data_IF_114040675238
#
_entry.id   IF_114040675238
#
_cell.length_a   1.000
_cell.length_b   1.000
_cell.length_c   1.000
_cell.angle_alpha   90.00
_cell.angle_beta   90.00
_cell.angle_gamma   90.00
#
_symmetry.space_group_name_H-M   'P 1'
#
loop_
_entity.id
_entity.type
_entity.pdbx_description
1 polymer ?
#
# COMPACT_ATOMS: atom_id res chain seq x y z
N UNK A 1 -2.30 19.46 15.12
CA UNK A 1 -3.19 18.25 14.18
C UNK A 1 -3.62 16.76 15.22
N UNK A 2 -2.94 16.19 15.55
CA UNK A 2 -3.12 15.19 16.39
C UNK A 2 -4.67 15.44 17.44
N UNK A 3 -4.17 16.61 17.93
CA UNK A 3 -5.21 16.95 18.79
C UNK A 3 -6.57 17.20 18.75
N UNK A 4 -6.84 17.06 17.09
CA UNK A 4 -8.12 16.95 16.13
C UNK A 4 -8.91 15.66 16.40
N UNK A 5 -8.03 14.75 15.95
CA UNK A 5 -8.20 13.14 16.51
C UNK A 5 -9.64 13.17 17.09
N UNK A 6 -9.47 13.33 17.99
CA UNK A 6 -10.66 12.88 19.46
C UNK A 6 -12.00 13.69 19.38
N UNK A 7 -11.67 14.77 18.71
CA UNK A 7 -13.20 15.61 18.22
C UNK A 7 -13.74 14.99 17.10
N UNK A 8 -13.42 14.27 16.30
CA UNK A 8 -14.15 13.11 15.34
C UNK A 8 -14.11 13.93 14.04
N UNK A 9 -15.43 13.46 12.68
CA UNK A 9 -15.63 13.35 11.90
C UNK A 9 -16.91 14.81 12.38
N UNK A 10 -17.04 15.82 11.83
CA UNK A 10 -18.19 16.70 11.86
C UNK A 10 -18.85 16.59 10.49
N UNK A 11 -20.24 16.21 11.03
CA UNK A 11 -20.86 15.74 9.26
C UNK A 11 -21.12 14.46 9.17
N UNK A 12 -20.87 13.34 10.13
CA UNK A 12 -20.52 12.48 9.45
C UNK A 12 -21.18 11.77 8.60
N UNK A 13 -22.75 12.43 8.43
CA UNK A 13 -23.57 11.20 7.47
C UNK A 13 -23.52 11.68 6.01
N UNK A 14 -22.26 12.35 5.47
CA UNK A 14 -22.16 12.76 4.63
C UNK A 14 -21.04 12.20 4.24
N UNK A 15 -20.99 11.13 3.12
CA UNK A 15 -19.81 10.33 2.67
C UNK A 15 -18.37 11.47 2.08
N UNK A 16 -18.53 12.09 1.64
CA UNK A 16 -17.70 13.05 1.19
C UNK A 16 -16.89 13.63 2.40
N UNK A 17 -17.41 13.98 3.46
CA UNK A 17 -16.48 14.55 4.60
C UNK A 17 -15.98 13.12 5.62
N UNK A 18 -16.38 11.57 4.90
CA UNK A 18 -15.69 10.67 5.45
C UNK A 18 -14.33 10.29 4.15
N UNK A 19 -14.71 10.76 3.24
CA UNK A 19 -13.65 11.04 2.26
C UNK A 19 -12.27 12.13 2.51
N UNK A 20 -12.77 12.80 2.79
CA UNK A 20 -12.06 14.09 3.18
C UNK A 20 -11.07 13.86 4.32
N UNK A 21 -11.85 12.88 5.46
CA UNK A 21 -11.10 12.60 6.61
C UNK A 21 -9.94 11.48 6.46
N UNK A 22 -10.33 10.44 5.39
CA UNK A 22 -8.76 9.59 5.40
C UNK A 22 -8.04 10.18 4.27
N UNK A 23 -7.96 11.27 3.57
CA UNK A 23 -7.07 11.88 3.05
C UNK A 23 -6.25 12.70 4.30
N UNK A 24 -7.24 13.49 4.75
CA UNK A 24 -6.73 14.34 5.67
C UNK A 24 -5.81 13.55 6.42
N UNK A 25 -5.69 12.17 7.50
CA UNK A 25 -4.98 11.74 8.14
C UNK A 25 -4.09 11.11 7.19
N UNK A 26 -4.12 10.68 6.09
CA UNK A 26 -3.21 10.23 4.98
C UNK A 26 -1.85 11.03 5.08
N UNK A 27 -2.34 12.29 5.02
CA UNK A 27 -1.59 13.66 4.72
C UNK A 27 -0.81 13.82 5.68
N UNK A 28 -1.12 13.66 7.23
CA UNK A 28 -0.26 13.70 8.39
C UNK A 28 0.16 12.50 9.20
N UNK A 29 0.12 11.09 8.16
CA UNK A 29 0.23 10.29 8.88
C UNK A 29 1.59 9.94 9.25
N UNK A 30 2.72 10.69 8.28
CA UNK A 30 4.12 10.03 8.80
C UNK A 30 4.70 11.23 9.89
N UNK A 31 3.98 12.34 10.56
CA UNK A 31 4.13 13.04 11.64
C UNK A 31 3.77 12.47 12.73
N UNK A 32 2.66 11.37 13.06
CA UNK A 32 2.02 10.66 13.68
C UNK A 32 3.25 9.49 14.24
N UNK A 33 3.13 9.25 15.64
CA UNK A 33 3.94 7.96 16.12
C UNK A 33 3.23 6.69 16.06
N UNK A 34 3.94 6.16 16.66
CA UNK A 34 3.43 4.47 16.42
C UNK A 34 1.88 4.33 17.57
N UNK A 35 1.90 4.93 18.39
CA UNK A 35 0.63 4.88 19.58
C UNK A 35 -0.80 5.55 18.53
N UNK A 36 -0.52 6.94 17.54
CA UNK A 36 -1.35 7.36 17.16
C UNK A 36 -1.60 6.78 15.81
N UNK A 37 -0.74 6.36 14.97
CA UNK A 37 -1.13 5.10 13.76
C UNK A 37 -2.07 4.08 14.14
N UNK A 38 -1.37 3.29 15.08
CA UNK A 38 -2.44 2.58 15.81
C UNK A 38 -3.76 2.69 16.12
N UNK A 39 -4.42 4.03 16.50
CA UNK A 39 -5.42 4.10 16.83
C UNK A 39 -6.27 4.91 15.27
N UNK A 40 -5.66 5.62 14.70
CA UNK A 40 -6.36 6.39 13.27
C UNK A 40 -6.47 4.19 12.36
N UNK A 41 -5.40 3.60 12.60
CA UNK A 41 -5.57 2.27 11.87
C UNK A 41 -6.74 1.28 12.38
N UNK A 42 -7.04 1.05 13.69
CA UNK A 42 -8.21 0.44 14.16
C UNK A 42 -9.82 1.42 13.52
N UNK A 43 -9.57 2.57 13.54
CA UNK A 43 -10.52 3.42 13.04
C UNK A 43 -10.93 3.23 11.53
N UNK A 44 -10.10 3.15 10.81
CA UNK A 44 -10.43 3.09 9.54
C UNK A 44 -10.34 1.52 9.28
N UNK A 45 -9.91 0.48 9.73
CA UNK A 45 -10.10 -1.01 9.73
C UNK A 45 -11.17 -0.99 9.82
N UNK A 46 -12.07 -0.78 11.31
CA UNK A 46 -13.74 -1.23 11.31
C UNK A 46 -14.50 -0.47 10.49
N UNK A 47 -14.10 0.99 9.73
CA UNK A 47 -14.92 1.21 8.89
C UNK A 47 -14.71 0.65 7.17
N UNK A 48 -13.39 0.07 6.96
CA UNK A 48 -13.05 -1.01 5.63
C UNK A 48 -14.10 -1.90 5.92
N UNK A 49 -13.84 -2.78 6.83
CA UNK A 49 -14.08 -4.05 6.91
C UNK A 49 -16.19 -3.69 7.13
N UNK A 50 -16.69 -3.03 7.50
CA UNK A 50 -17.90 -2.79 7.42
C UNK A 50 -18.37 -2.51 5.97
N UNK A 51 -17.52 -1.57 5.16
CA UNK A 51 -17.86 -1.62 4.12
C UNK A 51 -17.67 -2.49 2.80
N UNK A 52 -17.09 -3.30 3.22
CA UNK A 52 -16.50 -4.69 2.56
C UNK A 52 -17.75 -5.50 2.97
N UNK A 53 -18.45 -5.65 3.87
CA UNK A 53 -19.69 -6.63 4.45
C UNK A 53 -20.74 -6.30 3.26
N UNK A 54 -20.86 -4.88 3.98
CA UNK A 54 -22.08 -4.51 3.21
C UNK A 54 -21.97 -3.99 1.77
N UNK A 55 -20.93 -3.92 1.03
CA UNK A 55 -21.23 -4.32 -0.41
C UNK A 55 -21.41 -5.79 -1.18
N UNK A 56 -20.72 -6.43 -0.27
CA UNK A 56 -21.24 -8.41 -0.35
C UNK A 56 -22.61 -8.50 0.00
N UNK A 57 -23.63 -8.00 0.80
CA UNK A 57 -24.59 -8.37 1.41
C UNK A 57 -26.21 -7.66 0.65
N UNK A 58 -25.41 -6.02 0.44
CA UNK A 58 -27.03 -5.30 -0.30
C UNK A 58 -26.68 -4.49 -1.36
N UNK A 59 -25.60 -4.12 -1.78
CA UNK A 59 -24.56 -3.20 -3.20
C UNK A 59 -24.86 -2.07 -2.72
N UNK A 60 -25.28 -1.55 -1.37
CA UNK A 60 -25.29 -0.21 -1.28
C UNK A 60 -23.63 0.44 -0.94
N UNK A 61 -24.00 1.79 -1.22
CA UNK A 61 -22.48 2.43 -1.41
C UNK A 61 -22.44 2.51 0.41
N UNK A 62 -21.54 3.02 0.77
CA UNK A 62 -21.09 2.98 2.66
C UNK A 62 -21.11 4.05 2.85
N UNK A 63 -21.52 4.49 3.88
CA UNK A 63 -21.60 5.86 4.75
C UNK A 63 -20.02 6.18 4.78
N UNK A 64 -19.33 5.01 4.79
CA UNK A 64 -17.92 5.93 5.40
C UNK A 64 -16.92 6.53 4.39
N UNK A 65 -17.13 6.30 3.08
CA UNK A 65 -16.51 7.41 1.76
C UNK A 65 -15.97 6.18 1.29
N UNK A 66 -15.04 6.85 0.68
CA UNK A 66 -13.91 6.43 -0.58
C UNK A 66 -13.49 5.06 0.16
N UNK A 67 -13.30 3.91 -0.49
CA UNK A 67 -12.58 2.42 -0.35
C UNK A 67 -11.06 2.59 -0.37
N UNK A 68 -11.08 3.83 -1.66
CA UNK A 68 -9.56 3.25 -2.36
C UNK A 68 -8.74 4.45 -1.16
N UNK A 69 -9.14 5.33 -0.64
CA UNK A 69 -8.92 6.04 0.10
C UNK A 69 -8.60 5.35 1.58
N UNK A 70 -9.66 5.15 2.02
CA UNK A 70 -9.32 3.87 3.03
C UNK A 70 -7.92 3.23 2.79
N UNK A 71 -7.55 2.77 1.90
CA UNK A 71 -6.85 1.49 1.31
C UNK A 71 -5.38 2.53 1.30
N UNK A 72 -5.14 3.72 0.76
CA UNK A 72 -3.97 4.60 0.65
C UNK A 72 -3.59 5.31 2.16
N UNK A 73 -4.64 5.20 3.06
CA UNK A 73 -4.35 5.22 4.50
C UNK A 73 -3.96 4.10 5.20
N UNK A 74 -4.50 2.86 4.76
CA UNK A 74 -3.32 1.73 5.42
C UNK A 74 -2.46 1.38 5.12
N UNK A 75 -2.29 2.21 3.76
CA UNK A 75 -0.43 1.88 3.20
C UNK A 75 0.23 3.34 3.75
N UNK A 76 -0.40 4.17 4.16
CA UNK A 76 0.54 5.61 4.82
C UNK A 76 0.72 5.02 6.42
N UNK A 77 0.29 3.84 6.83
CA UNK A 77 0.72 3.62 8.48
C UNK A 77 1.89 3.11 8.68
N UNK A 78 3.16 3.27 8.15
CA UNK A 78 4.44 3.22 8.25
C UNK A 78 5.28 2.90 9.74
N UNK A 79 4.75 3.28 10.77
CA UNK A 79 5.37 3.52 12.05
C UNK A 79 4.40 2.46 12.49
N UNK A 80 3.40 1.90 11.99
CA UNK A 80 2.72 0.39 12.63
C UNK A 80 3.48 -0.81 12.84
N UNK A 81 3.88 -1.41 13.59
CA UNK A 81 4.76 -2.53 14.15
C UNK A 81 4.35 -3.62 12.76
N UNK A 82 5.61 -3.86 12.18
CA UNK A 82 5.12 -5.04 10.65
C UNK A 82 4.33 -5.95 11.01
N UNK A 83 4.03 -6.47 12.19
CA UNK A 83 3.15 -7.66 12.30
C UNK A 83 1.47 -7.18 12.10
N UNK A 84 1.03 -6.31 12.76
CA UNK A 84 -0.25 -5.91 12.28
C UNK A 84 -0.27 -5.26 10.14
N UNK A 85 0.91 -4.81 9.63
CA UNK A 85 1.25 -4.52 8.62
C UNK A 85 0.92 -5.83 7.89
N UNK A 86 1.33 -6.91 7.83
CA UNK A 86 1.03 -8.47 7.29
C UNK A 86 -0.27 -8.50 7.88
N UNK A 87 -0.72 -8.47 8.47
CA UNK A 87 -1.91 -9.14 9.32
C UNK A 87 -3.09 -8.02 8.03
N UNK A 88 -2.73 -6.77 8.12
CA UNK A 88 -3.54 -5.89 7.15
C UNK A 88 -2.93 -6.39 5.36
N UNK A 89 -2.03 -6.74 5.21
CA UNK A 89 -1.96 -7.79 3.63
C UNK A 89 -2.31 -8.88 3.60
N UNK A 90 -2.48 -9.73 4.76
CA UNK A 90 -3.48 -11.06 4.06
C UNK A 90 -4.57 -10.44 4.19
N UNK A 91 -4.84 -10.02 4.78
CA UNK A 91 -6.72 -9.65 3.92
C UNK A 91 -6.63 -9.07 3.08
N UNK A 92 -5.55 -8.31 2.52
CA UNK A 92 -5.91 -7.53 1.20
C UNK A 92 -5.70 -8.80 0.31
N UNK A 93 -4.59 -9.81 0.74
CA UNK A 93 -4.71 -10.75 -0.45
C UNK A 93 -5.87 -11.68 -0.38
N UNK A 94 -6.56 -11.88 1.01
CA UNK A 94 -7.91 -12.53 0.54
C UNK A 94 -9.22 -11.77 -0.06
N UNK A 95 -9.03 -10.11 0.04
CA UNK A 95 -9.76 -9.58 -0.94
C UNK A 95 -9.36 -9.79 -2.41
N UNK A 96 -8.44 -9.56 -2.53
CA UNK A 96 -7.90 -9.44 -4.30
C UNK A 96 -8.32 -10.91 -4.81
N UNK A 97 -8.96 -12.09 -3.93
CA UNK A 97 -9.27 -13.14 -4.87
C UNK A 97 -11.00 -12.91 -5.23
N UNK A 98 -11.31 -11.57 -4.84
CA UNK A 98 -12.77 -11.38 -5.12
C UNK A 98 -12.60 -10.84 -6.50
N UNK A 99 -14.04 -10.71 -7.53
CA UNK A 99 -13.95 -9.69 -8.19
C UNK A 99 -14.39 -8.32 -8.12
N UNK A 100 -14.39 -7.86 -6.93
CA UNK A 100 -15.02 -6.83 -6.94
C UNK A 100 -14.00 -6.37 -6.24
N UNK A 101 -12.79 -6.66 -5.93
CA UNK A 101 -11.65 -5.66 -5.19
C UNK A 101 -10.64 -5.26 -6.43
N UNK A 102 -10.72 -3.84 -5.48
CA UNK A 102 -9.84 -2.72 -6.54
C UNK A 102 -8.56 -3.16 -6.99
N UNK A 103 -7.64 -3.51 -7.74
CA UNK A 103 -6.57 -3.58 -8.50
C UNK A 103 -5.69 -2.67 -7.78
N UNK A 104 -5.85 -1.36 -6.82
CA UNK A 104 -5.11 -0.62 -6.43
C UNK A 104 -4.45 -1.49 -4.89
N UNK A 105 -5.43 -2.43 -4.80
CA UNK A 105 -5.27 -3.01 -3.78
C UNK A 105 -3.66 -3.66 -3.91
N UNK A 106 -3.00 -3.96 -4.98
CA UNK A 106 -1.89 -4.58 -4.87
C UNK A 106 -1.01 -3.07 -4.74
N UNK A 107 -1.37 -1.68 -4.97
CA UNK A 107 0.13 -0.92 -4.96
C UNK A 107 -0.04 -0.58 -2.63
N UNK A 108 -1.37 -0.85 -2.80
CA UNK A 108 -1.21 -0.97 -0.66
C UNK A 108 -0.47 -2.04 -0.60
N UNK A 109 -0.76 -3.44 -1.00
CA UNK A 109 -0.13 -3.85 -0.26
C UNK A 109 1.82 -3.56 -0.90
N UNK A 110 2.02 -3.45 -1.85
CA UNK A 110 3.70 -3.07 -2.00
C UNK A 110 3.92 -1.87 -1.49
N UNK A 111 3.21 -0.67 -0.77
CA UNK A 111 3.62 -0.07 0.09
C UNK A 111 3.49 -0.80 1.37
N UNK A 112 3.26 -1.59 2.23
CA UNK A 112 2.74 -2.02 3.24
C UNK A 112 4.44 -2.81 3.76
N UNK A 113 4.48 -3.79 2.46
CA UNK A 113 5.61 -4.31 2.55
C UNK A 113 7.09 -3.95 1.64
N UNK A 114 6.83 -2.43 1.29
CA UNK A 114 8.33 -1.82 0.91
C UNK A 114 9.60 -2.43 1.97
N UNK A 115 10.64 -2.40 0.56
CA UNK A 115 12.03 -2.41 1.81
C UNK A 115 12.24 -1.07 2.55
N UNK A 116 11.88 -0.09 1.55
CA UNK A 116 12.39 1.45 1.74
C UNK A 116 11.13 2.14 2.46
N UNK A 117 11.38 2.42 3.69
CA UNK A 117 10.04 3.43 4.07
C UNK A 117 10.28 4.85 3.59
N UNK A 118 9.10 5.71 3.34
CA UNK A 118 9.38 6.86 3.01
C UNK A 118 9.15 7.62 4.40
N UNK A 119 8.56 7.20 5.16
CA UNK A 119 8.66 8.07 6.63
C UNK A 119 9.08 7.55 8.20
N UNK A 120 9.37 6.39 8.04
CA UNK A 120 9.31 5.62 9.03
C UNK A 120 10.62 4.69 9.18
N UNK A 121 11.37 4.68 10.34
CA UNK A 121 12.89 4.15 10.85
C UNK A 121 12.75 2.59 9.98
N UNK A 122 13.97 2.09 10.10
CA UNK A 122 14.70 0.94 8.91
C UNK A 122 14.12 -0.24 9.89
N UNK A 123 13.83 -0.21 11.71
CA UNK A 123 13.32 -1.35 12.18
C UNK A 123 12.20 -1.56 12.14
N UNK A 124 11.24 -0.84 11.49
CA UNK A 124 10.01 -0.84 10.98
C UNK A 124 9.36 -1.91 10.38
N UNK A 125 10.56 -1.98 9.14
CA UNK A 125 10.29 -2.88 8.22
C UNK A 125 9.87 -4.31 8.38
N UNK A 126 9.13 -4.62 7.45
CA UNK A 126 8.92 -5.76 7.45
C UNK A 126 9.81 -6.79 7.12
N UNK A 127 10.33 -7.53 7.87
CA UNK A 127 11.40 -8.49 7.73
C UNK A 127 11.29 -9.32 6.51
N UNK A 128 12.37 -9.65 5.43
CA UNK A 128 12.29 -10.59 4.17
C UNK A 128 11.30 -12.02 4.22
N UNK A 129 11.70 -12.96 5.39
CA UNK A 129 10.67 -13.71 5.48
C UNK A 129 9.22 -13.60 5.33
N UNK A 130 8.62 -12.44 6.12
CA UNK A 130 7.60 -12.10 6.14
C UNK A 130 6.69 -11.65 4.84
N UNK A 131 7.69 -11.03 4.24
CA UNK A 131 7.40 -10.22 3.02
C UNK A 131 7.38 -11.50 1.87
N UNK A 132 8.07 -12.14 1.56
CA UNK A 132 7.72 -13.67 1.03
C UNK A 132 6.17 -13.70 0.41
N UNK A 133 5.67 -13.66 1.64
CA UNK A 133 4.37 -14.07 1.15
C UNK A 133 2.98 -13.24 -0.19
N UNK A 134 3.99 -12.09 0.25
CA UNK A 134 3.31 -10.74 -0.54
C UNK A 134 3.81 -10.59 -1.87
N UNK A 135 5.15 -10.89 -2.24
CA UNK A 135 6.21 -11.59 -3.28
C UNK A 135 5.59 -12.35 -3.94
N UNK A 136 5.14 -13.62 -3.78
CA UNK A 136 4.61 -14.99 -4.11
C UNK A 136 3.57 -14.84 -4.66
N UNK A 137 2.51 -13.96 -3.75
CA UNK A 137 1.18 -13.51 -4.43
C UNK A 137 1.61 -12.56 -5.58
N UNK A 138 2.48 -11.71 -5.88
CA UNK A 138 2.70 -10.49 -7.13
C UNK A 138 2.90 -11.48 -8.52
N UNK A 139 3.79 -12.60 -7.90
CA UNK A 139 4.64 -13.65 -8.66
C UNK A 139 3.46 -14.53 -8.94
N UNK A 140 2.52 -14.72 -8.86
CA UNK A 140 1.28 -15.41 -9.66
C UNK A 140 0.46 -14.46 -10.64
N UNK A 141 0.48 -13.56 -10.72
CA UNK A 141 0.04 -12.56 -11.32
C UNK A 141 0.09 -12.72 -12.69
N UNK A 142 -0.65 -12.28 -13.69
CA UNK A 142 0.11 -12.09 -14.94
C UNK A 142 0.11 -10.52 -15.42
N UNK A 143 1.41 -9.74 -15.21
CA UNK A 143 2.33 -8.68 -14.87
C UNK A 143 2.05 -8.15 -16.60
N UNK A 144 1.63 -8.71 -17.58
CA UNK A 144 1.81 -7.91 -18.52
C UNK A 144 0.43 -7.50 -18.34
N UNK A 145 -0.56 -7.83 -17.62
CA UNK A 145 -2.28 -7.30 -17.79
C UNK A 145 -2.05 -6.44 -16.39
N UNK A 146 -1.71 -6.64 -15.27
CA UNK A 146 -1.48 -6.59 -13.84
C UNK A 146 -0.07 -5.36 -13.61
N UNK A 147 0.14 -4.44 -13.63
CA UNK A 147 1.37 -3.91 -13.83
C UNK A 147 0.93 -3.26 -12.24
N UNK A 148 -0.03 -2.96 -11.87
CA UNK A 148 -0.27 -2.47 -10.83
C UNK A 148 0.39 -3.44 -9.61
N UNK A 149 0.26 -4.90 -9.85
CA UNK A 149 1.27 -5.82 -9.27
C UNK A 149 2.45 -6.18 -8.92
N UNK A 150 3.10 -5.61 -10.53
CA UNK A 150 4.42 -5.87 -11.04
C UNK A 150 5.07 -4.75 -9.67
N UNK A 151 4.36 -3.26 -9.91
CA UNK A 151 4.68 -2.62 -9.26
C UNK A 151 4.77 -2.80 -7.90
N UNK A 152 3.58 -3.41 -7.50
CA UNK A 152 3.91 -4.00 -5.82
C UNK A 152 5.30 -4.48 -5.52
N UNK A 153 5.52 -5.74 -6.77
CA UNK A 153 6.74 -6.69 -6.73
C UNK A 153 7.99 -5.93 -6.34
N UNK A 154 8.26 -4.70 -7.36
CA UNK A 154 9.48 -3.90 -7.52
C UNK A 154 9.34 -3.47 -6.44
N UNK A 155 8.07 -2.68 -5.30
CA UNK A 155 9.13 -2.09 -4.05
C UNK A 155 9.20 -3.13 -2.91
N UNK A 156 8.76 -4.21 -2.95
CA UNK A 156 9.20 -5.23 -2.13
C UNK A 156 10.50 -5.84 -2.53
N UNK A 157 10.75 -5.82 -3.34
CA UNK A 157 12.15 -6.61 -4.33
C UNK A 157 12.97 -5.70 -4.25
N UNK A 158 13.07 -4.03 -4.13
CA UNK A 158 14.01 -3.26 -4.48
C UNK A 158 15.08 -3.13 -3.70
N UNK A 159 16.24 -2.96 -4.05
CA UNK A 159 17.43 -3.73 -3.17
C UNK A 159 18.15 -2.02 -2.25
N UNK A 160 18.52 -2.39 -1.34
CA UNK A 160 18.78 -1.34 -0.11
C UNK A 160 19.87 -1.39 0.03
N UNK A 161 20.61 -2.55 0.38
CA UNK A 161 22.45 -2.81 0.44
C UNK A 161 22.45 -2.76 1.77
N UNK A 162 21.16 -3.07 2.36
CA UNK A 162 21.22 -3.13 3.81
C UNK A 162 20.47 -4.89 3.70
N UNK A 163 21.54 -5.59 4.06
CA UNK A 163 21.42 -6.94 3.87
C UNK A 163 20.00 -7.68 4.82
N UNK A 164 19.70 -7.15 6.25
CA UNK A 164 18.78 -7.36 6.80
C UNK A 164 17.43 -7.29 6.69
N UNK A 165 17.35 -6.22 5.44
CA UNK A 165 16.24 -5.79 4.42
C UNK A 165 15.98 -6.42 3.00
N UNK A 166 17.42 -6.71 2.51
CA UNK A 166 16.99 -6.98 0.97
C UNK A 166 16.09 -8.65 1.34
N UNK A 167 15.96 -8.63 0.23
CA UNK A 167 15.17 -10.18 -0.20
C UNK A 167 16.39 -10.82 -0.34
N UNK A 168 16.36 -12.47 -0.17
CA UNK A 168 17.51 -13.26 -0.83
C UNK A 168 17.56 -13.00 -2.26
N UNK A 169 18.88 -13.62 -2.88
CA UNK A 169 18.94 -13.30 -4.38
C UNK A 169 18.68 -13.99 -4.87
N UNK A 170 18.23 -15.21 -4.88
CA UNK A 170 17.65 -16.56 -5.36
C UNK A 170 16.02 -16.11 -5.88
N UNK A 171 15.40 -14.75 -4.43
CA UNK A 171 14.26 -14.77 -4.96
C UNK A 171 14.15 -13.27 -5.75
N UNK A 172 14.79 -12.01 -5.53
CA UNK A 172 14.97 -11.19 -6.54
C UNK A 172 15.57 -11.37 -7.54
N UNK A 173 16.22 -12.87 -8.05
CA UNK A 173 16.21 -13.37 -9.50
C UNK A 173 15.00 -13.65 -10.21
N UNK A 174 14.44 -14.80 -9.55
CA UNK A 174 12.94 -15.02 -9.59
C UNK A 174 12.22 -13.44 -10.40
N UNK A 175 12.00 -12.49 -9.32
CA UNK A 175 11.30 -11.59 -9.31
C UNK A 175 11.66 -10.59 -10.93
N UNK A 176 13.18 -10.69 -11.04
CA UNK A 176 13.77 -9.60 -12.14
C UNK A 176 13.23 -10.89 -13.59
N UNK A 177 13.77 -12.08 -13.88
CA UNK A 177 13.23 -12.89 -14.71
C UNK A 177 11.67 -12.67 -15.47
N UNK A 178 10.65 -12.74 -14.25
CA UNK A 178 9.62 -12.63 -14.39
C UNK A 178 9.39 -10.73 -14.71
N UNK A 179 10.16 -9.97 -14.51
CA UNK A 179 9.88 -8.93 -15.12
C UNK A 179 10.54 -8.19 -16.52
N UNK A 180 11.71 -8.93 -16.46
CA UNK A 180 12.19 -9.75 -18.34
C UNK A 180 11.06 -9.95 -18.63
N UNK A 181 10.61 -11.20 -18.62
CA UNK A 181 9.32 -11.82 -19.62
C UNK A 181 8.46 -10.53 -19.63
N UNK A 182 7.90 -10.41 -18.54
CA UNK A 182 6.76 -9.22 -18.63
C UNK A 182 6.99 -7.83 -19.02
N UNK A 183 7.80 -7.34 -19.54
CA UNK A 183 8.57 -6.22 -20.18
C UNK A 183 8.37 -5.43 -19.45
N UNK A 184 8.98 -5.45 -18.34
CA UNK A 184 9.22 -4.10 -17.20
C UNK A 184 10.05 -2.81 -17.39
N UNK A 185 9.94 -1.53 -17.51
CA UNK A 185 10.64 -0.21 -17.68
C UNK A 185 12.36 -1.00 -16.95
N UNK A 186 13.52 -0.22 -17.78
CA UNK A 186 14.40 -1.08 -17.71
C UNK A 186 14.98 -0.30 -15.99
N UNK A 187 14.21 1.07 -15.80
CA UNK A 187 14.54 1.65 -14.53
C UNK A 187 13.93 0.99 -13.19
N UNK A 188 12.72 0.09 -13.35
CA UNK A 188 12.47 -0.74 -12.52
C UNK A 188 13.15 -2.11 -12.15
N UNK A 189 13.90 -2.40 -13.33
CA UNK A 189 14.31 -3.73 -13.14
C UNK A 189 16.13 -2.98 -12.28
N UNK A 190 16.50 -2.06 -12.50
CA UNK A 190 17.33 -1.37 -12.05
C UNK A 190 17.48 -1.12 -10.28
N UNK A 191 16.33 -0.70 -10.02
CA UNK A 191 15.76 -0.91 -8.85
C UNK A 191 16.04 -2.36 -7.95
N UNK A 192 15.71 -3.20 -8.97
CA UNK A 192 15.34 -4.95 -8.03
C UNK A 192 16.72 -5.00 -7.90
N UNK A 193 17.94 -4.56 -8.74
CA UNK A 193 19.48 -5.59 -9.41
C UNK A 193 20.61 -4.15 -8.60
N UNK A 194 20.00 -3.36 -8.19
CA UNK A 194 21.01 -2.10 -7.77
C UNK A 194 20.62 -1.47 -6.64
N UNK A 195 21.53 -0.51 -5.88
CA UNK A 195 20.66 0.38 -4.88
C UNK A 195 20.96 1.57 -5.37
N UNK A 196 19.92 2.05 -6.16
CA UNK A 196 19.54 3.12 -6.56
C UNK A 196 18.30 3.96 -5.97
N UNK A 197 18.17 5.36 -6.00
CA UNK A 197 17.24 6.40 -5.80
C UNK A 197 16.38 5.96 -6.84
N UNK A 198 14.88 6.12 -6.00
CA UNK A 198 13.44 6.21 -6.88
C UNK A 198 13.68 7.38 -7.50
N UNK A 199 13.02 7.49 -8.90
CA UNK A 199 13.15 8.72 -9.87
C UNK A 199 11.68 9.71 -9.50
N UNK A 200 11.35 10.65 -9.58
CA UNK A 200 10.30 11.31 -9.16
C UNK A 200 8.59 10.75 -9.37
N UNK A 201 8.89 10.47 -10.75
CA UNK A 201 7.88 9.55 -11.28
C UNK A 201 7.24 8.59 -10.69
N UNK A 202 8.25 7.85 -10.04
CA UNK A 202 7.99 6.49 -9.62
C UNK A 202 8.09 6.58 -8.54
N UNK A 203 8.59 7.87 -7.59
CA UNK A 203 8.21 8.23 -5.85
C UNK A 203 7.00 8.80 -5.89
N UNK A 204 5.99 9.27 -7.01
CA UNK A 204 4.66 9.94 -7.06
C UNK A 204 3.82 8.65 -6.89
N UNK A 205 3.77 7.99 -7.94
CA UNK A 205 3.20 6.47 -8.29
C UNK A 205 3.27 5.87 -6.71
N UNK A 206 4.66 5.72 -6.25
CA UNK A 206 4.83 5.18 -4.30
C UNK A 206 4.03 5.73 -3.55
N UNK A 207 3.73 6.78 -3.58
CA UNK A 207 3.03 7.67 -2.68
C UNK A 207 1.48 7.48 -3.20
N UNK A 208 1.26 6.95 -4.29
CA UNK A 208 0.03 7.16 -4.99
C UNK A 208 -0.60 8.48 -5.10
N UNK A 209 0.26 9.62 -5.40
CA UNK A 209 -0.24 11.20 -5.42
C UNK A 209 -0.72 11.19 -7.02
N UNK A 210 -0.36 10.02 -7.70
CA UNK A 210 -0.70 9.70 -9.45
C UNK A 210 -1.90 10.43 -9.41
N UNK A 211 -2.19 11.46 -10.75
CA UNK A 211 -3.63 11.75 -10.91
C UNK A 211 -4.18 10.69 -11.77
N UNK A 212 -5.75 10.28 -11.57
CA UNK A 212 -6.50 9.52 -11.62
C UNK A 212 -6.11 9.81 -13.42
N UNK A 213 -6.47 8.95 -14.10
CA UNK A 213 -6.53 8.67 -15.52
C UNK A 213 -7.35 9.77 -16.27
N UNK A 214 -7.17 10.92 -16.82
CA UNK A 214 -7.58 11.92 -17.43
C UNK A 214 -6.94 13.46 -17.00
N UNK A 215 -6.20 13.49 -15.80
CA UNK A 215 -5.85 14.88 -15.20
C UNK A 215 -4.52 14.89 -15.87
N UNK A 216 -4.18 15.90 -16.63
CA UNK A 216 -2.77 16.63 -16.67
C UNK A 216 -2.75 17.70 -15.93
N UNK A 217 -1.70 17.85 -15.61
CA UNK A 217 -1.34 19.16 -14.91
C UNK A 217 -0.81 20.20 -16.45
N UNK A 218 -1.66 21.19 -16.02
CA UNK A 218 -1.04 22.19 -17.48
C UNK A 218 0.20 23.25 -16.71
#
# INVERSE_FOLDING_TARGET
>A
MWQLYPQGLGHAQDSANWTEWWVFWRRVAAGLDEAQQMDVLEAVAGCMQKTVQRASAKGAKAPWGSYDDMLRLFAAMEAVPWQYRQEMGQWMLQRLRREDETVQTWWAIGRLAARQSLAANAHLVMPPEAALEFVSATLAQDWRRNETAMFAAVQMARMTGDRARDLPDAIRAQVLEKMRSSGAPERWMTMVEQVVQMEAEDQKRSLGDSLPPGLVLL
#
